data_IF_533360358071
#
_entry.id   IF_533360358071
#
_cell.length_a   1.000
_cell.length_b   1.000
_cell.length_c   1.000
_cell.angle_alpha   90.00
_cell.angle_beta   90.00
_cell.angle_gamma   90.00
#
_symmetry.space_group_name_H-M   'P 1'
#
loop_
_entity.id
_entity.type
_entity.pdbx_description
1 polymer ?
#
# COMPACT_ATOMS: atom_id res chain seq x y z
N UNK A 1 -11.18 18.54 13.12
CA UNK A 1 -12.02 18.29 11.80
C UNK A 1 -12.74 19.17 11.93
N UNK A 2 -13.54 19.55 10.71
CA UNK A 2 -14.92 20.36 10.01
C UNK A 2 -16.16 19.34 9.42
N UNK A 3 -16.82 19.31 10.67
CA UNK A 3 -17.85 18.74 10.46
C UNK A 3 -19.23 20.07 9.93
N UNK A 4 -19.92 19.46 9.00
CA UNK A 4 -20.65 20.64 8.16
C UNK A 4 -22.23 19.98 9.22
N UNK A 5 -22.68 20.53 9.85
CA UNK A 5 -24.27 20.03 10.83
C UNK A 5 -25.34 20.38 9.81
N UNK A 6 -25.33 20.10 8.02
CA UNK A 6 -26.16 20.79 7.68
C UNK A 6 -26.93 19.25 7.41
N UNK A 7 -28.72 19.16 7.40
CA UNK A 7 -29.37 18.36 7.17
C UNK A 7 -28.55 17.24 5.64
N UNK A 8 -28.20 18.07 4.61
CA UNK A 8 -27.56 17.89 3.40
C UNK A 8 -26.66 17.05 3.70
N UNK A 9 -25.62 17.87 4.77
CA UNK A 9 -24.48 16.94 4.95
C UNK A 9 -24.61 15.69 5.70
N UNK A 10 -25.52 15.59 6.46
CA UNK A 10 -25.69 14.22 7.42
C UNK A 10 -26.75 13.14 6.43
N UNK A 11 -26.82 13.31 5.19
CA UNK A 11 -28.30 13.04 4.26
C UNK A 11 -28.02 12.39 3.30
N UNK A 12 -27.10 13.23 2.62
CA UNK A 12 -26.82 13.36 1.02
C UNK A 12 -25.39 13.47 0.40
N UNK A 13 -24.41 14.65 1.23
CA UNK A 13 -22.90 14.82 1.00
C UNK A 13 -22.00 13.99 1.49
N UNK A 14 -21.21 13.22 1.20
CA UNK A 14 -20.18 13.10 2.02
C UNK A 14 -19.20 13.51 2.23
N UNK A 15 -18.88 15.05 2.51
CA UNK A 15 -17.77 15.93 2.79
C UNK A 15 -17.05 16.28 4.06
N UNK A 16 -16.70 15.34 5.19
CA UNK A 16 -16.22 15.86 6.16
C UNK A 16 -14.91 15.38 6.12
N UNK A 17 -13.89 16.99 6.01
CA UNK A 17 -12.50 16.55 5.72
C UNK A 17 -11.73 16.92 7.36
N UNK A 18 -11.13 15.88 7.58
CA UNK A 18 -10.37 15.67 8.84
C UNK A 18 -8.76 16.11 9.01
N UNK A 19 -8.05 16.80 9.44
CA UNK A 19 -6.76 17.06 9.59
C UNK A 19 -6.43 16.84 10.69
N UNK A 20 -5.32 16.20 10.77
CA UNK A 20 -4.70 16.02 12.31
C UNK A 20 -3.02 16.37 12.66
N UNK A 21 -2.91 17.64 13.37
CA UNK A 21 -1.72 18.24 13.45
C UNK A 21 -0.81 17.24 14.55
N UNK A 22 -1.00 16.35 15.06
CA UNK A 22 -0.05 15.41 16.25
C UNK A 22 0.35 14.08 15.51
N UNK A 23 1.87 13.89 15.27
CA UNK A 23 1.84 12.39 14.12
C UNK A 23 1.81 11.53 15.38
N UNK A 24 1.49 11.34 16.22
CA UNK A 24 1.23 10.24 16.99
C UNK A 24 -0.16 9.41 16.76
N UNK A 25 -1.24 10.91 16.71
CA UNK A 25 -2.04 10.56 16.80
C UNK A 25 -2.56 10.17 15.07
N UNK A 26 -1.52 11.07 13.82
CA UNK A 26 -1.77 10.97 12.70
C UNK A 26 -1.52 8.81 12.42
N UNK A 27 -0.44 8.63 12.49
CA UNK A 27 -0.17 7.27 12.23
C UNK A 27 -1.10 6.52 13.24
N UNK A 28 -1.32 6.67 14.33
CA UNK A 28 -2.52 5.51 15.36
C UNK A 28 -3.83 5.83 14.35
N UNK A 29 -4.39 6.90 13.48
CA UNK A 29 -5.63 7.00 12.70
C UNK A 29 -5.21 6.29 11.37
N UNK A 30 -4.21 5.93 10.72
CA UNK A 30 -3.36 5.67 9.73
C UNK A 30 -3.61 4.15 10.11
N UNK A 31 -2.79 3.58 10.45
CA UNK A 31 -2.77 2.30 11.42
C UNK A 31 -4.15 1.55 11.18
N UNK A 32 -5.07 2.25 12.07
CA UNK A 32 -6.47 1.82 12.53
C UNK A 32 -7.38 1.85 10.97
N UNK A 33 -7.23 2.76 10.12
CA UNK A 33 -7.82 3.17 8.86
C UNK A 33 -7.71 2.21 7.72
N UNK A 34 -6.65 1.94 7.83
CA UNK A 34 -5.72 0.86 6.84
C UNK A 34 -6.20 -0.67 7.18
N UNK A 35 -5.66 -1.26 8.75
CA UNK A 35 -6.95 -2.46 9.33
C UNK A 35 -8.05 -2.26 8.98
N UNK A 36 -9.14 -1.32 9.30
CA UNK A 36 -10.38 -1.08 9.05
C UNK A 36 -11.11 -1.50 7.03
N UNK A 37 -10.36 -0.57 6.34
CA UNK A 37 -10.46 -0.17 5.27
C UNK A 37 -9.89 -1.99 4.73
N UNK A 38 -8.80 -2.70 5.01
CA UNK A 38 -8.99 -4.08 4.39
C UNK A 38 -9.65 -4.94 5.34
N UNK A 39 -10.37 -4.67 6.51
CA UNK A 39 -11.38 -5.47 7.08
C UNK A 39 -12.69 -5.24 6.35
N UNK A 40 -13.22 -4.07 5.96
CA UNK A 40 -14.68 -3.77 5.04
C UNK A 40 -14.60 -3.77 3.72
N UNK A 41 -13.38 -3.93 2.94
CA UNK A 41 -13.84 -3.85 1.83
C UNK A 41 -13.54 -5.24 1.05
N UNK A 42 -13.53 -6.07 1.76
CA UNK A 42 -13.37 -7.83 1.51
C UNK A 42 -11.91 -7.63 0.69
N UNK A 43 -11.07 -6.61 0.71
CA UNK A 43 -9.71 -6.90 -0.26
C UNK A 43 -8.62 -6.89 0.92
N UNK A 44 -8.96 -7.81 2.00
CA UNK A 44 -8.07 -8.35 2.99
C UNK A 44 -6.92 -8.16 1.88
N UNK A 45 -5.78 -7.52 2.27
CA UNK A 45 -4.39 -7.87 1.74
C UNK A 45 -3.82 -9.23 2.62
N UNK A 46 -4.71 -10.16 2.33
CA UNK A 46 -4.23 -11.55 2.77
C UNK A 46 -2.90 -11.55 2.17
N UNK A 47 -1.67 -11.78 3.48
CA UNK A 47 -0.17 -12.51 2.92
C UNK A 47 -0.42 -13.69 2.68
N UNK A 48 -1.17 -14.18 1.49
CA UNK A 48 -1.50 -15.45 0.73
C UNK A 48 -2.31 -15.31 0.35
N UNK A 49 -2.33 -15.76 -1.07
CA UNK A 49 -3.67 -16.04 -1.89
C UNK A 49 -4.19 -14.99 -3.18
N UNK A 50 -3.30 -14.14 -3.27
CA UNK A 50 -3.46 -13.17 -4.67
C UNK A 50 -1.93 -14.01 -5.43
N UNK A 51 -2.60 -13.06 -6.60
CA UNK A 51 -1.31 -13.42 -7.72
C UNK A 51 0.13 -12.69 -7.51
N UNK A 52 -0.13 -12.07 -6.63
CA UNK A 52 1.35 -11.30 -5.38
C UNK A 52 1.32 -11.25 -4.22
N UNK A 53 2.60 -11.81 -3.89
CA UNK A 53 2.24 -12.13 -1.87
C UNK A 53 3.40 -11.10 -1.42
N UNK A 54 3.05 -10.49 -0.52
CA UNK A 54 4.29 -9.58 -0.08
C UNK A 54 4.24 -9.60 1.15
N UNK A 55 5.57 -9.51 2.05
CA UNK A 55 5.71 -10.04 3.80
C UNK A 55 7.05 -9.01 3.71
N UNK A 56 7.29 -8.66 4.86
CA UNK A 56 6.39 -8.16 5.58
C UNK A 56 5.40 -6.69 5.10
N UNK A 57 4.27 -6.87 5.44
CA UNK A 57 3.57 -5.88 5.65
C UNK A 57 2.74 -5.09 6.91
N UNK A 58 3.24 -3.62 7.29
CA UNK A 58 3.77 -2.80 7.06
C UNK A 58 5.40 -3.14 6.94
N UNK A 59 6.13 -2.95 5.84
CA UNK A 59 7.25 -3.04 5.64
C UNK A 59 8.18 -2.07 6.68
N UNK A 60 9.37 -2.16 6.87
CA UNK A 60 10.80 -1.22 7.31
C UNK A 60 11.67 -1.59 6.45
N UNK A 61 12.72 -1.97 6.31
CA UNK A 61 14.37 -1.98 5.75
C UNK A 61 14.20 -2.98 4.50
N UNK A 62 13.06 -3.78 4.66
CA UNK A 62 13.17 -4.12 3.43
C UNK A 62 11.75 -5.00 2.81
N UNK A 63 11.36 -5.90 1.54
CA UNK A 63 10.19 -6.50 1.31
C UNK A 63 10.40 -7.03 0.56
N UNK A 64 10.06 -8.60 0.63
CA UNK A 64 9.78 -9.60 -0.13
C UNK A 64 8.79 -9.40 -0.95
N UNK A 65 8.84 -9.96 -2.27
CA UNK A 65 7.63 -10.19 -3.16
C UNK A 65 7.61 -11.29 -3.52
N UNK A 66 6.43 -11.83 -3.93
CA UNK A 66 6.52 -13.33 -4.51
C UNK A 66 5.33 -13.19 -5.63
N UNK A 67 5.13 -13.74 -6.47
CA UNK A 67 4.78 -13.96 -7.34
C UNK A 67 4.26 -15.49 -8.16
N UNK A 68 3.43 -15.71 -8.52
CA UNK A 68 2.88 -17.29 -9.31
C UNK A 68 4.00 -17.26 -10.93
N UNK A 69 3.75 -16.57 -11.41
CA UNK A 69 4.52 -16.61 -12.70
C UNK A 69 5.07 -16.09 -12.60
N UNK A 70 6.20 -15.76 -11.58
CA UNK A 70 7.75 -15.12 -11.72
C UNK A 70 8.20 -14.02 -12.20
N UNK A 71 8.79 -13.73 -11.53
CA UNK A 71 8.94 -12.08 -11.75
C UNK A 71 9.72 -11.45 -12.84
N UNK A 72 9.86 -10.40 -13.23
CA UNK A 72 11.27 -9.92 -14.25
C UNK A 72 10.71 -8.75 -14.12
N UNK A 73 10.10 -7.98 -13.65
CA UNK A 73 10.46 -6.71 -12.65
C UNK A 73 9.63 -6.17 -11.78
N UNK A 74 9.95 -5.18 -10.77
CA UNK A 74 9.21 -4.91 -9.16
C UNK A 74 9.64 -3.62 -9.71
N UNK A 75 8.52 -2.37 -9.44
CA UNK A 75 8.93 -1.33 -9.30
C UNK A 75 7.92 -0.27 -8.18
N UNK A 76 8.42 0.25 -7.95
CA UNK A 76 7.58 0.68 -6.14
C UNK A 76 7.28 2.29 -6.57
N UNK A 77 6.55 2.75 -6.85
CA UNK A 77 5.76 4.13 -7.08
C UNK A 77 5.51 4.56 -5.60
N UNK A 78 5.76 6.42 -5.51
CA UNK A 78 5.01 6.88 -4.36
C UNK A 78 3.68 7.31 -4.79
N UNK A 79 3.11 8.14 -3.47
CA UNK A 79 1.35 8.49 -3.79
C UNK A 79 1.59 9.76 -5.16
N UNK A 80 2.39 10.21 -5.77
CA UNK A 80 2.78 10.95 -7.05
C UNK A 80 2.57 10.01 -8.06
N UNK A 81 2.83 8.65 -7.89
CA UNK A 81 2.85 7.83 -9.26
C UNK A 81 4.61 7.94 -9.76
N UNK A 82 5.30 8.53 -8.77
CA UNK A 82 6.96 8.18 -9.25
C UNK A 82 7.35 7.20 -8.94
N UNK A 83 8.06 6.54 -10.13
CA UNK A 83 8.88 5.44 -9.43
C UNK A 83 10.20 5.87 -8.55
N UNK A 84 10.54 4.92 -7.53
CA UNK A 84 11.09 5.50 -6.47
C UNK A 84 11.86 4.30 -6.49
N UNK A 85 11.56 3.22 -6.70
CA UNK A 85 12.46 1.45 -7.05
C UNK A 85 11.94 1.02 -7.96
N UNK A 86 13.28 0.79 -8.89
CA UNK A 86 12.90 -0.57 -9.69
C UNK A 86 13.76 -1.43 -9.74
N UNK A 87 13.48 -3.00 -9.95
CA UNK A 87 14.36 -3.91 -9.67
C UNK A 87 14.02 -5.50 -10.65
N UNK A 88 14.81 -5.94 -11.43
CA UNK A 88 14.80 -6.85 -12.49
C UNK A 88 14.86 -8.40 -11.26
N UNK A 89 13.92 -8.86 -11.60
CA UNK A 89 13.76 -9.85 -11.19
C UNK A 89 14.19 -11.56 -12.18
N UNK A 90 14.54 -12.60 -11.43
CA UNK A 90 14.60 -13.93 -12.32
C UNK A 90 13.70 -15.16 -11.52
N UNK A 91 13.58 -15.07 -10.95
CA UNK A 91 12.21 -15.92 -10.41
C UNK A 91 11.17 -15.54 -9.84
N UNK A 92 10.26 -16.23 -8.60
CA UNK A 92 8.96 -15.70 -8.29
C UNK A 92 9.32 -15.33 -6.90
N UNK A 93 10.09 -15.01 -6.63
CA UNK A 93 10.57 -14.43 -5.39
C UNK A 93 11.85 -12.99 -5.82
N UNK A 94 11.61 -11.74 -4.95
CA UNK A 94 12.59 -11.09 -4.77
C UNK A 94 12.78 -10.23 -3.55
N UNK A 95 13.74 -10.25 -3.12
CA UNK A 95 14.32 -9.18 -1.72
C UNK A 95 14.34 -7.56 -2.23
N UNK A 96 13.44 -6.92 -1.83
CA UNK A 96 13.81 -5.22 -2.34
C UNK A 96 14.61 -4.73 -1.04
N UNK A 97 15.47 -4.00 -0.93
CA UNK A 97 16.46 -2.89 0.01
C UNK A 97 15.80 -1.88 -0.16
N UNK A 98 14.53 -1.47 1.00
CA UNK A 98 13.34 -0.16 0.88
C UNK A 98 13.92 0.72 2.25
N UNK A 99 15.42 0.37 2.56
CA UNK A 99 15.63 1.06 4.24
C UNK A 99 16.24 2.86 3.46
N UNK A 100 15.97 3.33 2.47
CA UNK A 100 16.42 4.36 1.75
C UNK A 100 15.03 5.46 1.32
N UNK A 101 13.95 4.31 1.52
CA UNK A 101 12.29 4.88 1.50
C UNK A 101 12.28 5.61 2.35
N UNK A 102 11.67 6.73 1.90
CA UNK A 102 10.85 7.18 3.12
C UNK A 102 9.45 6.98 4.20
N UNK A 103 8.79 6.73 5.28
CA UNK A 103 7.72 6.10 5.59
C UNK A 103 6.72 6.78 5.09
N UNK A 104 5.57 5.64 4.79
CA UNK A 104 4.23 6.36 4.01
C UNK A 104 3.81 5.01 3.01
N UNK A 105 2.67 4.96 1.94
CA UNK A 105 1.96 4.28 1.74
C UNK A 105 2.97 4.21 0.39
N UNK A 106 2.87 3.18 -0.47
CA UNK A 106 3.44 3.03 -2.04
C UNK A 106 2.20 1.66 -2.70
N UNK A 107 2.63 2.14 -4.13
CA UNK A 107 2.06 0.89 -5.00
C UNK A 107 3.13 -0.16 -5.85
N UNK A 108 3.22 -0.83 -5.63
CA UNK A 108 3.64 -1.62 -6.26
C UNK A 108 3.00 -2.13 -7.40
N UNK A 109 4.49 -2.83 -8.72
CA UNK A 109 3.47 -2.98 -9.59
C UNK A 109 5.12 -4.30 -9.60
N UNK A 110 4.48 -5.39 -10.16
CA UNK A 110 5.02 -6.48 -10.53
C UNK A 110 5.28 -6.93 -11.98
N UNK A 111 5.74 -7.21 -13.03
CA UNK A 111 5.82 -7.28 -14.03
C UNK A 111 6.10 -8.73 -14.32
N UNK A 112 5.11 -9.93 -15.03
CA UNK A 112 5.55 -11.44 -14.61
C UNK A 112 6.05 -11.81 -15.94
N UNK A 113 6.62 -13.21 -16.09
CA UNK A 113 7.24 -13.63 -17.32
C UNK A 113 5.93 -13.63 -18.20
N UNK A 114 4.94 -13.95 -18.18
CA UNK A 114 3.72 -13.72 -19.03
C UNK A 114 3.55 -12.83 -19.74
N UNK A 115 4.02 -11.31 -19.24
CA UNK A 115 3.88 -10.37 -19.23
C UNK A 115 2.85 -9.82 -18.85
N UNK A 116 1.91 -10.58 -18.08
CA UNK A 116 0.98 -10.17 -17.01
C UNK A 116 1.49 -8.75 -16.45
N UNK A 117 1.11 -7.69 -16.07
CA UNK A 117 1.61 -6.88 -15.20
C UNK A 117 0.47 -6.49 -13.67
N UNK A 118 0.50 -6.79 -12.37
CA UNK A 118 -0.33 -6.90 -11.31
C UNK A 118 0.41 -5.98 -10.69
N UNK A 119 -0.32 -5.29 -9.53
CA UNK A 119 -0.64 -4.52 -8.87
C UNK A 119 -0.94 -4.54 -7.26
N UNK A 120 -0.76 -4.28 -5.71
CA UNK A 120 -0.80 -4.11 -4.70
C UNK A 120 -0.07 -2.80 -4.16
N UNK A 121 -1.06 -2.33 -3.11
CA UNK A 121 -0.64 -1.47 -2.09
C UNK A 121 0.47 -2.16 -1.50
N UNK A 122 1.29 -1.35 -0.61
CA UNK A 122 2.67 -1.90 0.51
C UNK A 122 2.84 -0.56 0.94
N UNK A 123 2.90 -0.73 2.54
CA UNK A 123 3.10 0.54 3.48
C UNK A 123 4.69 0.10 4.20
N UNK A 124 5.09 1.27 3.85
CA UNK A 124 6.48 1.37 5.00
C UNK A 124 6.13 2.17 6.30
N UNK A 125 6.52 1.39 7.07
CA UNK A 125 6.42 2.00 8.71
C UNK A 125 7.61 3.14 8.54
N UNK A 126 7.36 4.11 9.95
CA UNK A 126 8.40 4.95 9.95
C UNK A 126 9.41 4.65 10.01
#
# INVERSE_FOLDING_TARGET
>A
GSHNWTFSANTVNDENTLIIHDPAVADQFFQEWTARRNAFTGVAEVGGKGPIATWPVPFQEGLQVTADDGIVEVRLLDTTGRIVLAEAGQGPTIQLRTAHLAGGGYVLEVRERSGRTLRSNVVKAP
#
